data_IF_138161468231
#
_entry.id   IF_138161468231
#
_cell.length_a   1.000
_cell.length_b   1.000
_cell.length_c   1.000
_cell.angle_alpha   90.00
_cell.angle_beta   90.00
_cell.angle_gamma   90.00
#
_symmetry.space_group_name_H-M   'P 1'
#
loop_
_entity.id
_entity.type
_entity.pdbx_description
1 polymer ?
#
# COMPACT_ATOMS: atom_id res chain seq x y z
N UNK A 1 -8.89 37.65 -2.67
CA UNK A 1 -9.34 37.02 -3.86
C UNK A 1 -8.66 36.78 -4.83
N UNK A 2 -7.74 35.73 -5.35
CA UNK A 2 -7.82 34.28 -4.79
C UNK A 2 -6.54 33.11 -4.84
N UNK A 3 -6.72 33.13 -3.09
CA UNK A 3 -4.90 31.81 -3.02
C UNK A 3 -5.97 30.53 -3.15
N UNK A 4 -6.17 30.05 -4.29
CA UNK A 4 -6.92 28.60 -4.64
C UNK A 4 -6.23 27.81 -5.45
N UNK A 5 -4.86 27.83 -5.66
CA UNK A 5 -4.10 26.68 -6.11
C UNK A 5 -2.85 26.27 -5.62
N UNK A 6 -3.46 25.63 -3.89
CA UNK A 6 -2.94 25.27 -3.02
C UNK A 6 -2.25 23.63 -3.84
N UNK A 7 -1.30 23.44 -4.40
CA UNK A 7 -0.95 22.71 -5.01
C UNK A 7 -0.65 21.41 -3.45
N UNK A 8 -1.16 20.85 -3.84
CA UNK A 8 -0.79 19.31 -3.07
C UNK A 8 0.33 18.77 -4.09
N UNK A 9 1.60 19.33 -3.76
CA UNK A 9 2.46 18.41 -3.82
C UNK A 9 2.10 17.19 -2.91
N UNK A 10 1.74 16.01 -3.68
CA UNK A 10 1.56 14.88 -3.01
C UNK A 10 3.32 14.53 -2.67
N UNK A 11 3.59 14.76 -1.77
CA UNK A 11 5.03 13.98 -1.37
C UNK A 11 4.22 12.30 -1.69
N UNK A 12 5.10 11.77 -2.62
CA UNK A 12 5.27 10.57 -2.81
C UNK A 12 5.98 10.07 -1.65
N UNK A 13 5.63 8.77 -0.62
CA UNK A 13 6.52 8.45 0.14
C UNK A 13 7.34 7.77 -0.27
N UNK A 14 8.65 8.29 -0.06
CA UNK A 14 9.75 7.67 -0.66
C UNK A 14 10.42 6.56 0.28
N UNK A 15 9.93 6.66 1.75
CA UNK A 15 10.53 5.90 2.56
C UNK A 15 9.72 4.66 2.79
N UNK A 16 10.19 3.62 2.78
CA UNK A 16 9.25 2.39 2.88
C UNK A 16 9.02 1.95 4.66
N UNK A 17 7.95 1.23 4.79
CA UNK A 17 7.54 1.26 6.22
C UNK A 17 7.87 0.11 6.64
N UNK A 18 7.82 -0.47 7.59
CA UNK A 18 8.49 -1.82 8.45
C UNK A 18 7.25 -2.14 9.02
N UNK A 19 6.99 -3.71 8.71
CA UNK A 19 5.98 -4.41 9.37
C UNK A 19 6.17 -4.55 10.65
N UNK A 20 6.37 -4.23 11.57
CA UNK A 20 5.72 -3.97 13.24
C UNK A 20 5.20 -5.61 13.67
N UNK A 21 3.67 -6.06 13.65
CA UNK A 21 2.98 -7.04 13.39
C UNK A 21 2.30 -7.56 12.60
N UNK A 22 2.09 -8.40 12.26
CA UNK A 22 0.72 -9.55 11.58
C UNK A 22 -0.34 -9.17 12.30
N UNK A 23 -1.67 -8.22 11.77
CA UNK A 23 -2.66 -8.56 13.04
C UNK A 23 -3.74 -9.74 12.68
N UNK A 24 -3.81 -10.22 11.56
CA UNK A 24 -4.04 -11.33 11.20
C UNK A 24 -4.62 -11.49 9.38
N UNK A 25 -5.46 -12.37 9.01
CA UNK A 25 -5.44 -12.84 8.07
C UNK A 25 -6.90 -11.99 7.42
N UNK A 26 -7.79 -11.32 6.48
CA UNK A 26 -8.93 -10.65 6.13
C UNK A 26 -9.46 -11.44 5.25
N UNK A 27 -10.58 -11.59 4.91
CA UNK A 27 -11.17 -12.31 3.88
C UNK A 27 -11.01 -13.90 3.20
N UNK A 28 -11.51 -13.98 2.47
CA UNK A 28 -11.59 -15.81 2.21
C UNK A 28 -11.72 -15.61 0.33
N UNK A 29 -10.27 -16.55 -0.02
CA UNK A 29 -10.22 -16.20 -2.02
C UNK A 29 -8.83 -16.84 -1.87
N UNK A 30 -8.78 -16.95 -3.35
CA UNK A 30 -7.04 -16.90 -3.79
C UNK A 30 -6.09 -16.48 -3.57
N UNK A 31 -6.48 -15.11 -3.01
CA UNK A 31 -5.42 -13.99 -2.42
C UNK A 31 -6.00 -13.67 -1.35
N UNK A 32 -5.37 -14.38 -0.10
CA UNK A 32 -5.43 -13.95 1.48
C UNK A 32 -4.76 -12.95 2.01
N UNK A 33 -5.14 -11.63 1.95
CA UNK A 33 -5.04 -10.53 2.42
C UNK A 33 -4.12 -10.80 4.01
N UNK A 34 -3.25 -10.46 4.41
CA UNK A 34 -2.53 -9.91 6.09
C UNK A 34 -3.15 -8.37 6.46
N UNK A 35 -4.02 -8.21 7.38
CA UNK A 35 -3.88 -6.94 7.67
C UNK A 35 -2.37 -6.91 8.86
N UNK A 36 -1.96 -5.96 8.39
CA UNK A 36 -0.49 -5.16 9.44
C UNK A 36 -0.37 -4.03 10.02
N UNK A 37 0.78 -4.40 11.16
CA UNK A 37 0.99 -2.74 11.01
C UNK A 37 2.36 -2.63 11.03
N UNK A 38 2.45 -1.47 10.85
CA UNK A 38 3.74 -0.81 10.37
C UNK A 38 3.63 0.02 11.32
N UNK A 39 5.53 0.58 11.08
CA UNK A 39 6.25 1.62 12.22
C UNK A 39 6.19 2.94 12.08
N UNK A 40 5.22 3.49 11.17
CA UNK A 40 4.36 4.69 11.43
C UNK A 40 3.00 4.75 12.59
N UNK A 41 2.97 3.51 12.77
CA UNK A 41 1.78 3.35 14.23
C UNK A 41 0.63 3.16 13.26
N UNK A 42 0.77 3.35 11.90
CA UNK A 42 -0.54 2.47 11.02
C UNK A 42 -0.90 1.38 10.84
N UNK A 43 -2.30 0.75 10.15
CA UNK A 43 -2.50 -0.43 9.98
C UNK A 43 -3.06 -0.42 8.27
N UNK A 44 -2.45 -1.55 7.86
CA UNK A 44 -2.23 -1.67 6.52
C UNK A 44 -3.13 -3.29 5.84
N UNK A 45 -3.58 -3.10 4.69
CA UNK A 45 -3.97 -4.46 4.41
C UNK A 45 -2.33 -4.33 3.31
N UNK A 46 -1.68 -5.93 3.21
CA UNK A 46 -1.12 -5.82 2.18
C UNK A 46 -1.24 -7.49 1.99
N UNK A 47 -1.41 -7.82 0.39
CA UNK A 47 -1.80 -9.06 -0.26
C UNK A 47 -0.62 -9.49 -0.17
N UNK A 48 0.06 -10.66 0.38
CA UNK A 48 1.22 -11.40 -0.53
C UNK A 48 1.00 -12.13 -1.18
N UNK A 49 2.01 -12.69 -2.27
CA UNK A 49 2.12 -13.34 -3.39
C UNK A 49 3.01 -14.52 -2.80
N UNK A 50 3.08 -14.98 -1.68
CA UNK A 50 3.61 -15.99 -1.05
C UNK A 50 2.75 -17.03 -1.74
N UNK A 51 3.35 -17.70 -2.87
CA UNK A 51 2.69 -18.64 -3.95
C UNK A 51 4.11 -18.87 -5.05
N UNK A 52 5.29 -18.51 -4.94
CA UNK A 52 5.98 -18.83 -6.49
C UNK A 52 5.54 -18.45 -7.98
N UNK A 53 4.21 -17.34 -8.12
CA UNK A 53 3.72 -16.81 -9.37
C UNK A 53 3.95 -15.42 -9.30
N UNK A 54 4.80 -14.55 -9.40
CA UNK A 54 4.83 -13.65 -9.89
C UNK A 54 4.95 -12.19 -9.06
N UNK A 55 5.98 -11.47 -8.70
CA UNK A 55 5.85 -10.49 -8.05
C UNK A 55 5.66 -8.88 -8.99
N UNK A 56 4.88 -9.97 -9.97
CA UNK A 56 4.63 -8.60 -11.07
C UNK A 56 2.82 -8.28 -10.64
N UNK A 57 2.07 -8.84 -10.11
CA UNK A 57 0.72 -8.26 -10.26
C UNK A 57 0.37 -7.38 -9.09
N UNK A 58 1.10 -7.10 -8.01
CA UNK A 58 1.52 -6.00 -6.96
C UNK A 58 1.83 -4.73 -7.31
N UNK A 59 3.35 -5.36 -8.30
CA UNK A 59 3.97 -3.69 -8.78
C UNK A 59 2.72 -3.01 -9.96
N UNK A 60 1.78 -4.16 -10.53
CA UNK A 60 0.89 -3.52 -11.50
C UNK A 60 0.02 -2.34 -10.17
N UNK A 61 -0.60 -3.10 -9.50
CA UNK A 61 -1.47 -2.69 -8.36
C UNK A 61 -0.75 -1.25 -7.91
N UNK A 62 0.31 -1.08 -7.53
CA UNK A 62 1.10 0.03 -7.18
C UNK A 62 1.17 1.09 -8.28
N UNK A 63 1.48 0.81 -9.54
CA UNK A 63 1.63 1.49 -10.86
C UNK A 63 0.37 2.30 -10.96
N UNK A 64 -0.43 1.55 -11.09
CA UNK A 64 -2.14 1.76 -11.40
C UNK A 64 -3.03 2.40 -10.55
N UNK A 65 -2.47 2.49 -9.38
CA UNK A 65 -2.91 3.10 -8.28
C UNK A 65 -2.26 4.41 -8.16
N UNK A 66 -0.85 4.64 -8.21
CA UNK A 66 0.14 5.67 -8.57
C UNK A 66 -0.59 6.54 -9.70
N UNK A 67 -0.98 6.17 -10.98
CA UNK A 67 -1.49 5.95 -12.28
C UNK A 67 -2.62 7.64 -11.88
N UNK A 68 -3.69 6.92 -11.27
CA UNK A 68 -4.73 6.94 -10.79
C UNK A 68 -5.16 8.35 -9.76
N UNK A 69 -3.91 8.05 -9.20
CA UNK A 69 -4.06 9.31 -7.84
C UNK A 69 -3.34 10.66 -8.94
N UNK A 70 -2.31 10.29 -10.00
CA UNK A 70 -1.74 11.35 -10.46
C UNK A 70 -2.83 11.83 -11.66
N UNK A 71 -3.42 11.57 -12.01
CA UNK A 71 -4.76 12.11 -12.87
C UNK A 71 -6.01 12.39 -11.73
N UNK A 72 -5.79 12.89 -11.09
CA UNK A 72 -7.01 12.86 -9.64
C UNK A 72 -8.09 11.88 -9.60
N UNK A 73 -8.01 10.54 -10.05
CA UNK A 73 -9.14 9.65 -9.57
C UNK A 73 -9.22 9.73 -8.54
N UNK A 74 -10.49 9.16 -7.90
CA UNK A 74 -10.60 8.38 -6.69
C UNK A 74 -10.31 7.26 -6.40
N UNK A 75 -8.92 6.76 -6.16
CA UNK A 75 -7.98 5.55 -5.34
C UNK A 75 -7.19 5.76 -4.05
N UNK A 76 -7.22 4.59 -3.58
CA UNK A 76 -6.43 4.26 -2.13
C UNK A 76 -5.17 4.37 -2.32
N UNK A 77 -4.15 5.10 -1.68
CA UNK A 77 -3.04 5.34 -1.87
C UNK A 77 -2.43 4.13 -1.85
N UNK A 78 -1.38 3.31 -2.87
CA UNK A 78 -0.75 2.61 -2.49
C UNK A 78 0.89 2.96 -2.04
N UNK A 79 1.05 1.78 -1.11
CA UNK A 79 2.62 1.89 -0.41
C UNK A 79 3.65 1.12 -0.31
N UNK A 80 4.63 1.02 -0.06
CA UNK A 80 6.03 0.34 -0.46
C UNK A 80 5.85 -0.39 0.78
N UNK A 81 5.59 -1.84 1.66
CA UNK A 81 6.00 -2.05 2.78
C UNK A 81 7.22 -2.91 2.84
N UNK A 82 8.36 -3.01 3.47
CA UNK A 82 9.11 -4.00 3.80
C UNK A 82 8.62 -5.10 4.80
N UNK A 83 8.56 -6.54 4.95
CA UNK A 83 8.05 -7.13 5.12
C UNK A 83 9.22 -7.52 6.65
N UNK A 84 9.06 -8.33 7.19
CA UNK A 84 9.82 -8.84 8.69
C UNK A 84 10.79 -9.67 7.94
N UNK A 85 10.60 -10.43 6.31
CA UNK A 85 11.58 -10.93 5.79
C UNK A 85 12.70 -10.66 4.91
N UNK A 86 12.33 -9.10 4.83
CA UNK A 86 12.97 -8.05 3.93
C UNK A 86 12.42 -7.97 3.10
N UNK A 87 11.21 -9.03 2.64
CA UNK A 87 10.48 -8.52 0.76
C UNK A 87 9.84 -7.51 1.08
N UNK A 88 9.54 -7.05 -0.41
CA UNK A 88 8.56 -5.99 -0.56
C UNK A 88 7.37 -6.09 -0.61
N UNK A 89 6.52 -5.46 -0.02
CA UNK A 89 4.87 -5.69 -0.47
C UNK A 89 4.62 -4.19 -0.71
N UNK A 90 3.07 -4.52 -1.45
CA UNK A 90 1.73 -3.51 -1.55
C UNK A 90 0.98 -3.62 -0.69
N UNK A 91 1.25 -2.13 0.32
CA UNK A 91 -0.07 -2.28 1.31
C UNK A 91 -0.89 -0.59 0.90
N UNK A 92 -2.01 -1.18 1.29
CA UNK A 92 -3.28 -0.11 1.02
C UNK A 92 -3.32 0.07 2.73
N UNK A 93 -3.84 1.35 2.74
CA UNK A 93 -3.80 2.08 4.69
C UNK A 93 -5.22 1.76 4.66
N UNK A 94 -6.08 0.87 5.85
CA UNK A 94 -6.84 0.41 6.57
C UNK A 94 -7.05 1.57 7.15
N UNK A 95 -7.98 2.36 7.25
CA UNK A 95 -8.60 3.01 7.99
C UNK A 95 -9.90 2.31 8.34
N UNK A 96 -9.98 1.48 10.21
CA UNK A 96 -11.70 1.61 10.25
C UNK A 96 -12.11 2.10 10.91
#
# INVERSE_FOLDING_TARGET
>A
MSDTAAGLMMQIPMFRKKVLDELGRIGKGATIPTLIRADDGLTYVIKDDSGGTGQTVRASEFIWASVATAIALPCVLAEVIETRTGELAVGTRYES
#
